data_IF_294039905362
#
_entry.id   IF_294039905362
#
_cell.length_a   1.000
_cell.length_b   1.000
_cell.length_c   1.000
_cell.angle_alpha   90.00
_cell.angle_beta   90.00
_cell.angle_gamma   90.00
#
_symmetry.space_group_name_H-M   'P 1'
#
loop_
_entity.id
_entity.type
_entity.pdbx_description
1 polymer ?
#
# COMPACT_ATOMS: atom_id res chain seq x y z
N UNK A 1 -21.70 -7.73 -11.64
CA UNK A 1 -22.14 -6.59 -12.52
C UNK A 1 -22.94 -7.86 -14.01
N UNK A 2 -24.23 -7.64 -14.55
CA UNK A 2 -24.65 -8.30 -15.00
C UNK A 2 -25.07 -7.09 -16.12
N UNK A 3 -24.46 -6.93 -16.91
CA UNK A 3 -24.58 -6.12 -17.99
C UNK A 3 -23.76 -6.78 -19.06
N UNK A 4 -24.20 -6.45 -20.57
CA UNK A 4 -23.86 -6.90 -21.77
C UNK A 4 -22.89 -5.48 -22.12
N UNK A 5 -21.53 -5.75 -23.17
CA UNK A 5 -20.93 -4.56 -23.18
C UNK A 5 -20.98 -4.13 -24.49
N UNK A 6 -22.03 -5.13 -25.41
CA UNK A 6 -23.05 -4.66 -26.80
C UNK A 6 -23.35 -3.00 -27.08
N UNK A 7 -22.97 -2.48 -27.72
CA UNK A 7 -23.51 -1.41 -28.13
C UNK A 7 -22.54 -0.01 -27.76
N UNK A 8 -21.39 -0.07 -27.11
CA UNK A 8 -20.66 0.70 -26.41
C UNK A 8 -19.66 0.81 -27.54
N UNK A 9 -20.10 1.44 -28.57
CA UNK A 9 -18.78 2.36 -29.72
C UNK A 9 -17.46 3.78 -29.19
N UNK A 10 -16.85 3.38 -28.97
CA UNK A 10 -15.51 4.18 -28.74
C UNK A 10 -15.02 4.95 -29.81
N UNK A 11 -15.23 6.25 -30.32
CA UNK A 11 -14.99 7.04 -31.52
C UNK A 11 -13.63 7.98 -31.10
N UNK A 12 -13.33 7.95 -30.19
CA UNK A 12 -12.05 8.52 -29.69
C UNK A 12 -10.60 7.98 -28.63
N UNK A 13 -9.84 8.13 -29.14
CA UNK A 13 -8.74 7.60 -28.54
C UNK A 13 -8.65 7.78 -26.84
N UNK A 14 -9.13 8.98 -26.88
CA UNK A 14 -9.57 9.54 -25.36
C UNK A 14 -10.16 9.20 -24.82
N UNK A 15 -11.52 8.56 -25.14
CA UNK A 15 -12.65 7.69 -24.31
C UNK A 15 -12.26 5.78 -24.75
N UNK A 16 -11.08 5.53 -25.48
CA UNK A 16 -10.37 4.24 -25.21
C UNK A 16 -9.45 3.91 -23.79
N UNK A 17 -9.19 5.05 -23.91
CA UNK A 17 -7.87 5.59 -22.36
C UNK A 17 -8.55 6.16 -21.17
N UNK A 18 -9.91 5.96 -21.30
CA UNK A 18 -10.87 6.35 -19.78
C UNK A 18 -10.78 4.95 -18.61
N UNK A 19 -10.57 5.82 -17.66
CA UNK A 19 -9.67 4.82 -16.25
C UNK A 19 -11.23 4.05 -16.23
N UNK A 20 -12.47 4.25 -16.19
CA UNK A 20 -13.45 3.38 -16.71
C UNK A 20 -14.32 3.41 -17.69
N UNK A 21 -14.11 2.33 -19.12
CA UNK A 21 -14.55 2.32 -20.02
C UNK A 21 -15.83 2.28 -20.32
N UNK A 22 -16.78 1.44 -19.35
CA UNK A 22 -18.34 1.22 -18.88
C UNK A 22 -18.64 2.25 -18.15
N UNK A 23 -19.41 3.28 -18.57
CA UNK A 23 -20.15 3.79 -17.65
C UNK A 23 -20.74 3.82 -16.40
N UNK A 24 -21.59 1.87 -16.78
CA UNK A 24 -21.63 1.11 -15.38
C UNK A 24 -20.55 1.26 -14.14
N UNK A 25 -19.64 0.56 -14.61
CA UNK A 25 -17.84 0.33 -14.06
C UNK A 25 -17.51 1.27 -13.10
N UNK A 26 -17.98 2.62 -13.94
CA UNK A 26 -18.05 4.32 -13.08
C UNK A 26 -18.76 4.34 -12.28
N UNK A 27 -19.81 4.27 -12.79
CA UNK A 27 -21.24 4.11 -11.33
C UNK A 27 -20.97 3.48 -10.33
N UNK A 28 -20.95 1.91 -10.40
CA UNK A 28 -20.28 1.33 -9.20
C UNK A 28 -19.31 1.54 -8.30
N UNK A 29 -18.26 1.80 -9.00
CA UNK A 29 -17.02 2.43 -7.98
C UNK A 29 -17.19 3.25 -6.99
N UNK A 30 -17.90 4.63 -8.22
CA UNK A 30 -18.60 5.82 -7.36
C UNK A 30 -19.57 5.67 -6.17
N UNK A 31 -20.45 4.77 -6.41
CA UNK A 31 -21.32 4.19 -5.42
C UNK A 31 -20.41 3.31 -4.51
N UNK A 32 -19.47 2.62 -4.31
CA UNK A 32 -18.63 1.90 -3.81
C UNK A 32 -17.94 2.94 -2.85
N UNK A 33 -17.81 4.42 -3.29
CA UNK A 33 -16.27 5.15 -2.58
C UNK A 33 -17.67 5.90 -1.82
N UNK A 34 -19.20 6.45 -2.58
CA UNK A 34 -20.03 6.78 -1.56
C UNK A 34 -20.34 6.20 -0.67
N UNK A 35 -20.60 4.66 -0.54
CA UNK A 35 -21.42 4.04 0.59
C UNK A 35 -20.11 4.02 1.55
N UNK A 36 -18.90 3.93 1.05
CA UNK A 36 -17.93 3.92 2.05
C UNK A 36 -17.59 5.01 2.76
N UNK A 37 -17.81 6.14 2.49
CA UNK A 37 -17.34 7.60 2.92
C UNK A 37 -19.05 8.05 3.69
N UNK A 38 -20.27 7.20 3.25
CA UNK A 38 -21.56 7.61 3.48
C UNK A 38 -22.51 6.58 4.71
N UNK A 39 -21.90 5.60 4.63
CA UNK A 39 -22.68 4.22 5.47
C UNK A 39 -21.83 4.33 6.26
N UNK A 40 -20.79 3.87 6.30
CA UNK A 40 -19.04 3.01 7.25
C UNK A 40 -18.89 3.68 8.20
N UNK A 41 -18.88 5.07 8.31
CA UNK A 41 -18.84 5.82 9.23
C UNK A 41 -19.82 6.00 10.53
N UNK A 42 -21.17 5.90 9.95
CA UNK A 42 -22.66 6.12 11.04
C UNK A 42 -22.62 4.55 11.70
N UNK A 43 -22.49 3.50 10.93
CA UNK A 43 -22.84 2.09 11.07
C UNK A 43 -21.54 1.03 11.36
N UNK A 44 -20.44 1.09 11.29
CA UNK A 44 -19.42 0.82 11.51
C UNK A 44 -18.86 1.26 13.14
N UNK A 45 -19.23 0.12 14.11
CA UNK A 45 -18.18 0.15 15.62
C UNK A 45 -16.76 0.66 16.04
N UNK A 46 -16.30 1.14 16.93
CA UNK A 46 -15.04 2.49 16.70
C UNK A 46 -13.81 0.57 17.11
N UNK A 47 -14.07 -0.25 17.09
CA UNK A 47 -13.12 -1.34 16.55
C UNK A 47 -13.12 -1.61 14.98
N UNK A 48 -13.60 -1.22 14.65
CA UNK A 48 -13.80 -2.08 12.80
C UNK A 48 -13.50 -0.60 12.31
N UNK A 49 -13.48 0.43 12.92
CA UNK A 49 -12.86 1.71 12.29
C UNK A 49 -11.52 1.51 12.81
N UNK A 50 -11.51 1.84 13.77
CA UNK A 50 -9.63 2.55 14.18
C UNK A 50 -8.86 1.14 14.00
N UNK A 51 -9.17 -0.24 14.40
CA UNK A 51 -8.86 -1.71 14.55
C UNK A 51 -8.50 -2.16 13.14
N UNK A 52 -9.63 -2.11 12.22
CA UNK A 52 -9.66 -2.81 11.21
C UNK A 52 -9.46 -1.94 9.72
N UNK A 53 -10.43 -0.91 9.60
CA UNK A 53 -10.75 -0.07 8.35
C UNK A 53 -9.51 1.07 8.11
N UNK A 54 -8.94 1.66 9.25
CA UNK A 54 -7.62 2.44 8.80
C UNK A 54 -6.81 2.05 8.41
N UNK A 55 -6.25 0.95 9.25
CA UNK A 55 -4.91 -0.32 9.11
C UNK A 55 -5.28 -0.59 7.45
N UNK A 56 -6.11 -1.31 6.91
CA UNK A 56 -6.46 -1.83 6.11
C UNK A 56 -6.35 -0.83 4.54
N UNK A 57 -6.87 0.60 4.97
CA UNK A 57 -6.64 1.53 4.07
C UNK A 57 -5.20 2.18 3.64
N UNK A 58 -4.68 2.09 4.91
CA UNK A 58 -3.34 2.79 4.75
C UNK A 58 -2.52 1.83 4.28
N UNK A 59 -2.45 0.64 5.12
CA UNK A 59 -1.51 -0.56 4.17
C UNK A 59 -2.03 -0.99 2.78
N UNK A 60 -3.27 -0.56 2.43
CA UNK A 60 -3.78 -0.52 0.70
C UNK A 60 -2.60 0.66 -0.17
N UNK A 61 -2.28 1.59 0.53
CA UNK A 61 -1.43 2.69 0.03
C UNK A 61 -0.23 2.20 0.03
N UNK A 62 0.08 1.83 0.99
CA UNK A 62 1.94 1.22 0.86
C UNK A 62 2.11 0.26 -0.19
N UNK A 63 0.80 -0.93 -0.22
CA UNK A 63 0.80 -1.82 -0.99
C UNK A 63 0.35 -1.20 -2.59
N UNK A 64 -0.25 -0.26 -2.89
CA UNK A 64 0.27 0.34 -4.26
C UNK A 64 1.17 0.92 -4.71
N UNK A 65 2.16 1.60 -3.39
CA UNK A 65 3.23 2.00 -3.34
C UNK A 65 4.50 1.30 -4.21
N UNK A 66 4.41 0.16 -3.29
CA UNK A 66 5.37 -0.97 -3.45
C UNK A 66 4.75 -1.68 -5.09
N UNK A 67 3.50 -2.04 -5.00
CA UNK A 67 3.33 -2.28 -6.64
C UNK A 67 3.16 -1.76 -7.85
N UNK A 68 3.98 0.12 -7.66
CA UNK A 68 4.20 0.80 -8.79
C UNK A 68 5.76 0.28 -8.89
N UNK A 69 6.84 0.04 -8.00
CA UNK A 69 8.18 -0.43 -7.99
C UNK A 69 8.40 -2.05 -8.16
N UNK A 70 7.36 -2.64 -7.97
CA UNK A 70 8.15 -4.28 -7.72
C UNK A 70 6.85 -5.05 -9.10
N UNK A 71 5.39 -4.32 -8.88
CA UNK A 71 4.75 -5.02 -9.95
C UNK A 71 4.94 -4.53 -11.42
N UNK A 72 4.70 -2.78 -11.27
CA UNK A 72 4.90 -2.18 -12.67
C UNK A 72 5.86 -2.38 -13.32
N UNK A 73 7.20 -2.10 -12.49
CA UNK A 73 8.57 -1.37 -12.82
C UNK A 73 9.35 -2.34 -12.84
N UNK A 74 9.30 -3.92 -11.98
CA UNK A 74 9.98 -5.09 -11.97
C UNK A 74 11.05 -4.60 -11.46
N UNK A 75 10.92 -3.72 -10.12
CA UNK A 75 12.25 -3.28 -9.22
C UNK A 75 12.12 -4.06 -8.16
N UNK A 76 12.55 -5.14 -7.31
CA UNK A 76 12.40 -6.28 -5.91
C UNK A 76 12.82 -4.56 -5.06
N UNK A 77 11.97 -3.98 -3.91
CA UNK A 77 12.45 -4.28 -2.64
C UNK A 77 11.85 -4.39 -1.55
N UNK A 78 12.71 -4.50 -0.48
CA UNK A 78 12.36 -5.32 0.88
C UNK A 78 13.17 -3.99 2.02
N UNK A 79 13.02 -2.91 1.46
CA UNK A 79 13.14 -1.68 2.31
C UNK A 79 12.05 -0.79 2.79
N UNK A 80 10.66 -1.23 2.43
CA UNK A 80 9.28 -0.35 1.94
C UNK A 80 9.11 0.07 3.53
N UNK A 81 9.32 -0.43 4.55
CA UNK A 81 8.79 -0.02 5.51
C UNK A 81 10.12 1.54 6.19
N UNK A 82 11.38 1.07 5.84
CA UNK A 82 11.59 2.65 6.04
C UNK A 82 11.19 3.61 5.29
N UNK A 83 11.12 3.60 4.10
CA UNK A 83 10.38 4.97 3.17
C UNK A 83 9.35 5.65 3.84
N UNK A 84 8.56 4.31 4.44
CA UNK A 84 6.87 4.70 5.21
C UNK A 84 7.82 5.41 6.85
N UNK A 85 8.87 4.81 7.37
CA UNK A 85 9.47 5.50 8.51
C UNK A 85 9.65 6.88 8.52
N UNK A 86 10.70 7.14 6.59
CA UNK A 86 10.89 8.84 7.13
C UNK A 86 9.62 9.83 6.26
N UNK A 87 8.61 8.91 5.99
CA UNK A 87 7.17 10.18 5.77
C UNK A 87 6.44 10.07 6.97
N UNK A 88 6.77 9.25 7.78
CA UNK A 88 6.08 9.06 8.93
C UNK A 88 6.64 10.62 10.10
N UNK A 89 7.75 9.88 10.26
CA UNK A 89 8.95 10.81 11.33
C UNK A 89 8.58 12.28 9.96
N UNK A 90 9.14 12.63 8.90
CA UNK A 90 8.85 14.05 7.89
C UNK A 90 7.22 14.91 7.82
N UNK A 91 6.47 13.95 8.48
CA UNK A 91 5.06 13.90 8.50
C UNK A 91 4.85 15.25 10.16
N UNK A 92 4.94 13.69 10.83
CA UNK A 92 4.74 14.52 12.42
C UNK A 92 5.82 15.43 12.72
N UNK A 93 6.80 16.03 12.28
CA UNK A 93 8.16 16.82 12.31
C UNK A 93 7.52 18.17 11.66
N UNK A 94 6.65 18.27 11.02
CA UNK A 94 6.31 19.18 9.97
C UNK A 94 5.31 19.71 10.49
N UNK A 95 4.12 18.70 11.06
CA UNK A 95 2.59 18.77 11.98
C UNK A 95 3.14 19.74 13.28
N UNK A 96 3.76 18.68 13.81
CA UNK A 96 3.99 18.92 15.30
C UNK A 96 5.02 20.03 16.07
N UNK A 97 5.95 20.31 15.02
CA UNK A 97 7.39 21.17 15.31
C UNK A 97 6.76 22.02 14.77
N UNK A 98 6.48 22.11 13.50
CA UNK A 98 6.32 23.49 12.56
C UNK A 98 5.16 23.93 12.35
N UNK A 99 4.05 23.15 12.59
CA UNK A 99 2.44 23.85 12.85
C UNK A 99 1.97 23.73 11.57
N UNK A 100 2.61 23.22 10.60
CA UNK A 100 2.20 23.03 8.97
C UNK A 100 0.93 22.30 9.21
N UNK A 101 -0.37 22.90 7.91
CA UNK A 101 -1.76 22.03 7.69
C UNK A 101 -1.30 20.68 7.73
N UNK A 102 -2.22 19.81 8.23
CA UNK A 102 -2.13 18.23 8.30
C UNK A 102 -1.81 18.08 6.77
N UNK A 103 -2.42 18.45 5.87
CA UNK A 103 -2.80 18.02 4.32
C UNK A 103 -1.11 18.20 3.95
N UNK A 104 -0.37 19.43 4.09
CA UNK A 104 0.65 19.86 3.71
C UNK A 104 1.86 18.89 4.09
N UNK A 105 1.47 18.22 5.81
CA UNK A 105 2.43 17.27 6.76
C UNK A 105 2.52 16.28 5.90
N UNK A 106 1.44 15.65 5.37
CA UNK A 106 1.53 14.07 4.54
C UNK A 106 1.96 14.21 3.38
N UNK A 107 2.02 15.77 2.94
CA UNK A 107 2.96 16.23 1.53
C UNK A 107 4.44 16.24 1.78
N UNK A 108 4.32 16.66 2.82
CA UNK A 108 6.49 17.09 3.23
C UNK A 108 6.93 15.77 3.57
N UNK A 109 5.73 14.53 4.95
CA UNK A 109 5.99 13.27 4.45
C UNK A 109 6.36 12.32 3.51
N UNK A 110 5.43 12.45 2.26
CA UNK A 110 5.74 11.80 0.62
C UNK A 110 7.23 12.22 0.51
N UNK A 111 7.20 13.55 -0.05
CA UNK A 111 8.49 14.22 -0.68
C UNK A 111 9.98 14.09 -0.03
N UNK A 112 9.52 14.06 1.62
CA UNK A 112 10.90 13.44 2.31
C UNK A 112 11.10 11.70 1.95
N UNK A 113 9.91 11.02 1.83
CA UNK A 113 10.22 9.62 1.75
C UNK A 113 10.92 9.45 0.02
N UNK A 114 10.43 10.70 -0.46
CA UNK A 114 10.87 10.71 -1.95
C UNK A 114 11.99 11.23 -2.65
N UNK A 115 13.02 12.15 -1.57
CA UNK A 115 14.03 12.56 -2.18
C UNK A 115 14.86 11.44 -1.46
N UNK A 116 14.55 10.34 -0.25
CA UNK A 116 15.53 9.79 0.10
C UNK A 116 15.47 8.37 -0.48
N UNK A 117 14.33 8.12 -1.26
CA UNK A 117 13.79 7.60 -2.35
C UNK A 117 14.79 7.64 -3.73
N UNK A 118 14.62 9.01 -4.48
CA UNK A 118 15.10 9.76 -5.58
C UNK A 118 17.36 8.84 -4.88
N UNK A 119 17.88 9.14 -4.24
CA UNK A 119 19.10 9.07 -3.44
C UNK A 119 19.10 7.67 -3.25
N UNK A 120 18.43 6.49 -2.80
CA UNK A 120 18.40 5.21 -2.75
C UNK A 120 18.36 4.57 -4.23
N UNK A 121 17.53 5.36 -5.18
CA UNK A 121 17.13 5.14 -6.58
C UNK A 121 18.44 5.33 -7.17
N UNK A 122 19.52 6.17 -6.86
CA UNK A 122 21.00 6.30 -7.85
C UNK A 122 21.33 5.11 -7.82
N UNK A 123 22.19 4.39 -6.55
CA UNK A 123 22.60 3.05 -6.58
C UNK A 123 21.27 2.06 -7.99
N UNK A 124 20.06 1.61 -7.80
CA UNK A 124 19.40 1.28 -8.89
C UNK A 124 19.46 0.89 -10.70
N UNK A 125 20.49 2.28 -10.55
CA UNK A 125 21.12 2.28 -12.04
C UNK A 125 22.15 1.22 -12.41
N UNK A 126 22.83 0.58 -11.49
CA UNK A 126 23.85 -0.01 -12.02
C UNK A 126 24.00 -1.50 -11.09
N UNK A 127 22.63 -1.84 -10.56
CA UNK A 127 22.54 -3.13 -10.19
C UNK A 127 21.11 -3.83 -10.10
N UNK A 128 20.70 -5.51 -10.86
CA UNK A 128 19.80 -5.35 -11.42
C UNK A 128 19.20 -6.64 -10.54
N UNK A 129 17.93 -6.53 -10.30
CA UNK A 129 17.20 -7.89 -9.91
C UNK A 129 17.62 -7.81 -7.95
N UNK A 130 18.32 -9.42 -7.44
CA UNK A 130 18.28 -9.74 -6.25
C UNK A 130 19.44 -8.80 -5.57
N UNK A 131 19.90 -8.05 -6.15
CA UNK A 131 21.03 -7.23 -5.64
C UNK A 131 20.43 -6.26 -4.92
N UNK A 132 19.51 -5.27 -5.87
CA UNK A 132 18.54 -4.03 -5.94
C UNK A 132 17.85 -4.36 -4.44
N UNK A 133 17.13 -5.81 -4.13
CA UNK A 133 16.69 -6.23 -2.75
C UNK A 133 17.49 -5.83 -1.67
N UNK A 134 18.62 -6.47 -1.57
CA UNK A 134 19.88 -6.27 -0.61
C UNK A 134 19.95 -4.80 -0.11
N UNK A 135 20.51 -3.96 -1.41
CA UNK A 135 20.60 -2.72 -1.07
C UNK A 135 19.28 -1.79 -0.73
N UNK A 136 18.00 -2.09 -1.11
CA UNK A 136 16.65 -2.07 0.01
C UNK A 136 16.79 -2.25 1.49
N UNK A 137 17.18 -3.75 1.35
CA UNK A 137 17.55 -4.11 2.96
C UNK A 137 18.41 -3.08 3.92
N UNK A 138 19.48 -2.78 3.22
CA UNK A 138 20.81 -2.23 3.61
C UNK A 138 19.72 -0.59 4.02
N UNK A 139 19.20 -0.21 2.78
CA UNK A 139 18.72 1.13 3.56
C UNK A 139 17.78 1.11 4.86
N UNK A 140 16.55 -0.10 4.65
CA UNK A 140 15.86 -0.19 5.92
C UNK A 140 16.94 0.09 7.32
N UNK A 141 17.71 -0.92 7.61
CA UNK A 141 18.60 -0.59 8.69
C UNK A 141 19.42 0.79 8.59
N UNK A 142 20.07 1.73 7.80
CA UNK A 142 20.11 2.66 7.79
C UNK A 142 19.59 3.50 7.89
N UNK A 143 18.35 3.86 7.46
CA UNK A 143 17.50 4.55 7.99
C UNK A 143 16.89 4.57 9.52
N UNK A 144 16.70 3.20 10.39
CA UNK A 144 16.31 3.26 11.30
C UNK A 144 17.52 3.65 12.45
N UNK A 145 18.74 3.45 12.12
CA UNK A 145 19.77 3.93 13.04
C UNK A 145 19.98 5.59 12.63
N UNK A 146 19.86 5.94 11.44
CA UNK A 146 19.58 7.60 11.19
C UNK A 146 18.58 7.93 11.67
N UNK A 147 17.27 7.42 12.44
CA UNK A 147 16.38 8.17 13.03
C UNK A 147 16.64 7.91 14.61
N UNK A 148 16.99 6.75 14.81
CA UNK A 148 16.99 6.37 16.36
C UNK A 148 18.41 7.18 16.77
N UNK A 149 19.81 7.50 16.15
CA UNK A 149 20.38 8.75 16.19
C UNK A 149 20.72 9.89 16.09
N UNK A 150 19.76 10.40 15.36
CA UNK A 150 19.90 11.64 14.95
C UNK A 150 18.20 12.46 15.93
N UNK A 151 19.22 12.53 16.89
CA UNK A 151 18.03 13.49 18.42
C UNK A 151 17.20 14.88 17.61
N UNK A 152 17.69 14.95 16.67
CA UNK A 152 16.48 16.22 15.82
C UNK A 152 15.01 15.46 15.16
N UNK A 153 15.38 14.04 14.64
CA UNK A 153 14.71 13.13 13.73
C UNK A 153 13.88 12.63 14.78
N UNK A 154 14.62 11.78 15.40
CA UNK A 154 13.57 10.68 16.63
C UNK A 154 13.61 11.30 18.15
N UNK A 155 13.86 12.04 18.63
CA UNK A 155 13.82 12.96 20.13
C UNK A 155 14.39 12.46 20.63
N UNK A 156 15.39 10.68 20.29
CA UNK A 156 16.28 10.45 21.33
C UNK A 156 16.52 8.69 20.91
N UNK A 157 16.94 8.01 21.72
CA UNK A 157 17.05 6.84 21.64
C UNK A 157 16.06 5.97 21.41
N UNK A 158 14.40 6.03 22.08
CA UNK A 158 13.46 5.25 21.47
C UNK A 158 12.53 5.87 20.52
N UNK A 159 13.18 6.96 20.02
CA UNK A 159 12.69 7.86 18.49
C UNK A 159 10.95 7.67 18.87
N UNK A 160 10.56 7.98 19.98
CA UNK A 160 8.88 7.84 19.70
C UNK A 160 8.54 9.54 19.76
N UNK A 161 7.78 9.91 18.91
CA UNK A 161 6.84 11.30 18.84
C UNK A 161 5.66 11.18 18.93
N UNK A 162 5.04 11.99 19.93
CA UNK A 162 3.35 11.68 19.88
C UNK A 162 2.83 12.82 18.60
N UNK A 163 2.16 12.26 18.46
CA UNK A 163 1.39 13.22 17.27
C UNK A 163 0.06 13.81 18.45
N UNK A 164 0.50 15.20 18.13
CA UNK A 164 -0.34 16.51 18.77
C UNK A 164 -2.06 16.29 17.82
N UNK A 165 -3.15 16.83 18.84
CA UNK A 165 -4.36 16.82 18.62
C UNK A 165 -4.90 17.34 17.25
N UNK A 166 -5.23 16.54 16.44
CA UNK A 166 -5.33 16.45 15.03
C UNK A 166 -6.45 17.80 14.38
N UNK A 167 -6.35 18.24 13.69
CA UNK A 167 -7.04 19.74 13.24
C UNK A 167 -6.70 19.34 11.67
N UNK A 168 -8.16 19.73 11.03
CA UNK A 168 -8.48 19.65 9.19
C UNK A 168 -8.89 21.22 9.38
N UNK A 169 -8.13 21.73 8.42
CA UNK A 169 -8.63 23.40 8.85
C UNK A 169 -9.34 23.91 9.53
N UNK A 170 -9.02 23.95 11.09
CA UNK A 170 -10.16 24.11 12.10
C UNK A 170 -10.84 22.96 12.74
N UNK A 171 -11.09 22.21 11.91
CA UNK A 171 -12.04 21.10 12.27
C UNK A 171 -11.35 19.76 13.03
N UNK A 172 -11.43 19.92 14.61
CA UNK A 172 -11.00 18.61 15.29
C UNK A 172 -10.93 17.45 14.95
N UNK A 173 -10.21 16.52 14.76
CA UNK A 173 -10.06 14.84 14.39
C UNK A 173 -10.00 14.11 15.62
N UNK A 174 -10.67 14.42 16.32
CA UNK A 174 -10.76 13.89 17.13
C UNK A 174 -11.53 12.07 17.10
N UNK A 175 -12.59 12.06 16.19
CA UNK A 175 -13.48 11.14 16.49
C UNK A 175 -13.10 9.95 15.46
N UNK A 176 -13.00 8.47 15.59
CA UNK A 176 -12.81 7.56 14.64
C UNK A 176 -13.37 7.39 13.30
N UNK A 177 -14.59 7.83 13.50
CA UNK A 177 -15.22 7.91 11.82
C UNK A 177 -14.12 9.66 11.15
N UNK A 178 -14.28 10.59 11.58
CA UNK A 178 -13.47 11.57 11.26
C UNK A 178 -11.97 11.39 10.34
N UNK A 179 -11.34 10.25 11.26
CA UNK A 179 -9.73 9.65 11.19
C UNK A 179 -9.81 9.31 9.88
N UNK A 180 -10.99 7.94 9.91
CA UNK A 180 -11.13 7.34 8.33
C UNK A 180 -11.60 7.92 7.50
N UNK A 181 -12.90 8.66 7.47
CA UNK A 181 -12.90 9.75 6.35
C UNK A 181 -11.58 10.55 5.64
N UNK A 182 -10.98 10.88 6.42
CA UNK A 182 -9.26 11.43 5.86
C UNK A 182 -8.29 10.60 5.59
N UNK A 183 -8.23 9.23 6.29
CA UNK A 183 -7.07 8.44 5.65
C UNK A 183 -8.50 7.42 4.36
N UNK A 184 -9.64 8.03 4.04
CA UNK A 184 -10.13 6.98 2.61
C UNK A 184 -10.32 8.38 1.80
N UNK A 185 -10.11 9.28 2.15
CA UNK A 185 -10.12 10.48 1.54
C UNK A 185 -8.66 10.78 0.92
N UNK A 186 -7.62 10.87 1.11
CA UNK A 186 -6.17 10.41 0.99
C UNK A 186 -5.98 9.18 0.08
N UNK A 187 -6.53 8.26 0.47
CA UNK A 187 -5.92 6.93 -0.55
C UNK A 187 -6.72 6.63 -1.55
N UNK A 188 -7.68 7.31 -1.36
CA UNK A 188 -8.49 7.35 -3.07
C UNK A 188 -8.35 8.35 -3.94
N UNK A 189 -7.72 9.83 -3.64
CA UNK A 189 -7.29 10.53 -4.12
C UNK A 189 -5.65 9.88 -4.66
N UNK A 190 -5.13 9.22 -3.92
CA UNK A 190 -3.65 8.77 -4.38
C UNK A 190 -4.10 7.49 -5.25
N UNK A 191 -5.04 6.93 -5.23
CA UNK A 191 -5.35 5.71 -5.79
C UNK A 191 -5.78 6.15 -6.91
N UNK A 192 -6.36 7.16 -7.27
CA UNK A 192 -6.61 7.48 -8.91
C UNK A 192 -5.57 8.09 -9.33
N UNK A 193 -4.51 8.62 -8.69
CA UNK A 193 -2.97 9.33 -9.12
C UNK A 193 -2.34 7.98 -9.83
N UNK A 194 -2.33 6.95 -9.06
CA UNK A 194 -1.72 5.67 -9.35
C UNK A 194 -2.36 4.89 -10.65
N UNK A 195 -3.30 5.37 -10.79
CA UNK A 195 -4.64 3.96 -11.69
C UNK A 195 -4.11 5.34 -12.88
N UNK A 196 -3.96 6.50 -13.01
CA UNK A 196 -3.85 7.42 -14.44
C UNK A 196 -2.35 7.59 -14.79
N UNK A 197 -1.64 7.26 -13.67
CA UNK A 197 0.16 7.17 -13.91
C UNK A 197 0.41 6.01 -14.86
N UNK A 198 0.15 4.85 -14.06
CA UNK A 198 0.13 3.86 -14.95
C UNK A 198 -0.43 3.75 -16.38
N UNK A 199 -1.27 4.60 -16.57
CA UNK A 199 -2.28 4.52 -17.96
C UNK A 199 -1.53 5.25 -18.71
N UNK A 200 -0.94 6.30 -18.60
CA UNK A 200 0.17 6.93 -19.00
C UNK A 200 1.44 6.46 -19.76
N UNK A 201 2.41 6.64 -20.39
CA UNK A 201 3.34 6.70 -21.15
C UNK A 201 4.44 6.25 -20.39
N UNK A 202 4.50 6.75 -19.05
CA UNK A 202 5.31 6.63 -17.68
C UNK A 202 4.78 4.79 -17.36
N UNK A 203 3.87 4.56 -16.84
CA UNK A 203 3.27 3.71 -16.62
C UNK A 203 3.22 2.06 -17.69
N UNK A 204 3.03 2.67 -19.04
CA UNK A 204 3.15 2.03 -20.27
C UNK A 204 5.10 1.35 -20.15
N UNK A 205 5.95 2.68 -19.92
CA UNK A 205 7.40 2.17 -20.26
C UNK A 205 7.80 1.33 -18.75
N UNK A 206 7.22 1.33 -18.07
CA UNK A 206 7.62 0.80 -16.44
C UNK A 206 7.78 -0.61 -17.07
N UNK A 207 5.86 -1.51 -17.53
CA UNK A 207 5.97 -2.01 -17.85
C UNK A 207 6.84 -2.74 -18.82
N UNK A 208 6.92 -1.83 -20.09
CA UNK A 208 8.21 -2.78 -21.21
C UNK A 208 9.57 -2.92 -19.81
N UNK A 209 9.97 -2.27 -19.57
CA UNK A 209 10.99 -2.20 -18.72
C UNK A 209 11.13 -3.23 -17.48
N UNK A 210 9.78 -3.64 -17.00
CA UNK A 210 9.95 -5.05 -16.05
C UNK A 210 9.88 -6.48 -17.06
N UNK A 211 9.26 -6.39 -18.46
CA UNK A 211 9.26 -7.36 -19.03
C UNK A 211 10.70 -7.73 -19.65
N UNK A 212 11.29 -6.82 -20.39
CA UNK A 212 12.90 -6.73 -20.88
C UNK A 212 13.11 -5.83 -20.84
N UNK A 213 14.55 -5.32 -20.17
CA UNK A 213 15.16 -4.09 -20.19
C UNK A 213 16.07 -4.10 -21.37
N UNK A 214 16.44 -4.59 -21.88
CA UNK A 214 16.98 -4.34 -23.34
C UNK A 214 16.57 -4.07 -24.13
N UNK A 215 14.94 -4.65 -24.68
CA UNK A 215 14.27 -4.22 -25.52
C UNK A 215 13.56 -3.40 -25.35
N UNK A 216 13.42 -2.54 -24.53
CA UNK A 216 12.99 -1.61 -23.97
C UNK A 216 13.87 -0.44 -24.40
N UNK A 217 15.05 -0.25 -23.77
CA UNK A 217 16.43 0.27 -24.24
C UNK A 217 16.55 0.49 -26.00
N UNK A 218 16.40 0.09 -26.94
CA UNK A 218 15.87 -0.22 -28.54
C UNK A 218 15.34 0.03 -28.64
N UNK A 219 14.21 0.39 -28.23
CA UNK A 219 12.84 1.21 -28.34
C UNK A 219 12.78 2.84 -27.73
N UNK A 220 14.03 3.43 -27.57
CA UNK A 220 14.19 4.60 -26.41
C UNK A 220 13.90 4.86 -26.05
N UNK A 221 13.77 3.32 -24.40
CA UNK A 221 13.31 3.76 -23.50
C UNK A 221 14.08 4.31 -22.49
N UNK A 222 14.44 5.55 -21.84
CA UNK A 222 15.52 5.75 -20.77
C UNK A 222 15.46 5.49 -19.92
N UNK A 223 15.75 3.94 -19.44
CA UNK A 223 16.22 3.23 -18.39
C UNK A 223 16.79 3.73 -16.82
N UNK A 224 17.35 4.53 -16.83
CA UNK A 224 17.74 5.53 -15.89
C UNK A 224 16.29 6.21 -14.99
N UNK A 225 15.98 6.93 -16.14
CA UNK A 225 15.00 7.82 -16.14
C UNK A 225 13.45 7.19 -15.62
N UNK A 226 13.07 6.17 -16.21
CA UNK A 226 12.01 5.61 -15.57
C UNK A 226 11.99 4.34 -14.32
N UNK A 227 13.32 3.99 -14.19
CA UNK A 227 13.43 3.70 -12.86
C UNK A 227 13.72 4.22 -11.91
N UNK A 228 14.72 5.34 -12.00
CA UNK A 228 14.47 6.00 -11.03
C UNK A 228 12.86 7.19 -10.69
N UNK A 229 12.18 7.46 -11.78
CA UNK A 229 10.64 7.66 -11.46
C UNK A 229 9.97 6.45 -10.48
N UNK A 230 10.16 5.19 -11.24
CA UNK A 230 9.30 4.11 -10.43
C UNK A 230 9.73 4.54 -8.66
N UNK A 231 11.05 4.45 -8.61
CA UNK A 231 11.35 4.48 -7.19
C UNK A 231 10.92 5.60 -6.20
N UNK A 232 11.16 7.03 -7.03
CA UNK A 232 10.47 8.24 -6.13
C UNK A 232 9.03 8.24 -5.84
N UNK A 233 8.35 7.54 -6.96
CA UNK A 233 6.70 7.69 -7.01
C UNK A 233 6.61 6.36 -6.15
N UNK A 234 7.44 5.73 -5.89
CA UNK A 234 7.07 4.42 -4.97
C UNK A 234 7.27 4.87 -3.81
N UNK A 235 8.38 5.23 -3.11
CA UNK A 235 8.95 5.92 -2.18
C UNK A 235 7.85 7.05 -1.41
N UNK A 236 7.05 7.92 -2.54
CA UNK A 236 6.19 9.08 -1.98
C UNK A 236 5.37 8.33 -1.56
N UNK A 237 4.30 7.24 -2.20
CA UNK A 237 3.07 6.70 -1.73
C UNK A 237 3.54 5.79 -0.38
N UNK A 238 4.65 5.09 -0.32
CA UNK A 238 5.15 4.75 0.97
C UNK A 238 5.34 5.77 2.19
N UNK A 239 6.28 6.74 2.02
CA UNK A 239 5.93 7.95 2.97
C UNK A 239 4.48 8.50 3.37
N UNK A 240 3.54 8.99 2.34
CA UNK A 240 1.78 9.06 2.51
C UNK A 240 1.82 8.04 3.41
N UNK A 241 1.86 6.84 3.11
CA UNK A 241 1.15 5.58 3.99
C UNK A 241 1.51 5.38 5.41
N UNK A 242 3.31 5.91 5.46
CA UNK A 242 3.63 5.91 6.84
C UNK A 242 2.98 7.08 7.56
N UNK A 243 3.13 8.53 7.47
CA UNK A 243 1.94 9.03 7.80
C UNK A 243 0.38 8.96 8.42
N UNK A 244 -0.07 8.15 7.33
CA UNK A 244 -1.33 7.66 7.56
C UNK A 244 -1.98 6.95 8.95
N UNK A 245 -0.20 6.31 8.64
CA UNK A 245 -0.59 4.94 9.73
C UNK A 245 -0.15 5.64 11.11
N UNK A 246 0.94 6.22 10.80
CA UNK A 246 1.18 6.96 12.40
C UNK A 246 0.27 8.04 13.02
N UNK A 247 -0.31 9.03 11.91
CA UNK A 247 -1.11 9.36 12.47
C UNK A 247 -2.90 9.02 12.97
N UNK A 248 -3.37 8.10 11.88
CA UNK A 248 -4.60 7.65 11.94
C UNK A 248 -4.89 6.51 12.65
N UNK A 249 -3.75 5.60 13.13
CA UNK A 249 -3.87 4.22 13.28
C UNK A 249 -3.21 4.46 15.01
N UNK A 250 -1.87 4.62 14.94
CA UNK A 250 -1.15 4.72 16.13
C UNK A 250 -0.75 5.87 17.31
N UNK A 251 -1.00 7.06 16.41
CA UNK A 251 -1.18 8.58 17.29
C UNK A 251 -0.05 8.98 17.60
N UNK A 252 1.19 8.35 17.38
CA UNK A 252 2.55 8.25 17.64
C UNK A 252 3.65 7.97 16.48
N UNK A 253 4.52 8.33 16.03
CA UNK A 253 5.59 7.45 15.16
C UNK A 253 6.53 7.07 16.06
N UNK A 254 6.71 5.63 16.20
CA UNK A 254 7.60 4.84 16.74
C UNK A 254 8.65 4.17 15.33
N UNK A 255 9.59 4.33 15.74
CA UNK A 255 10.43 3.27 14.48
C UNK A 255 10.32 1.76 14.97
N UNK A 256 10.31 1.32 16.07
CA UNK A 256 10.15 -0.38 16.23
C UNK A 256 8.46 -0.58 15.82
N UNK A 257 7.70 0.18 14.91
CA UNK A 257 6.28 0.29 14.24
C UNK A 257 6.71 -0.56 12.92
N UNK A 258 8.29 0.01 12.16
CA UNK A 258 8.47 0.38 10.92
C UNK A 258 9.77 -0.77 10.82
N UNK A 259 10.08 -1.89 11.12
CA UNK A 259 10.48 -2.88 10.55
C UNK A 259 10.36 -3.68 9.80
N UNK A 260 11.17 -4.57 9.40
CA UNK A 260 11.73 -5.55 8.14
C UNK A 260 10.56 -6.18 7.57
N UNK A 261 9.60 -6.91 8.89
CA UNK A 261 9.11 -7.42 9.17
C UNK A 261 7.86 -6.84 8.17
N UNK A 262 7.36 -5.66 8.52
CA UNK A 262 6.49 -4.41 7.92
C UNK A 262 6.33 -4.65 6.18
N UNK A 263 8.47 -4.96 5.88
CA UNK A 263 8.05 -5.17 5.07
C UNK A 263 8.15 -6.07 3.92
N UNK A 264 8.34 -6.79 4.58
CA UNK A 264 7.86 -7.71 4.21
C UNK A 264 6.21 -8.58 4.31
N UNK A 265 6.00 -7.82 5.00
CA UNK A 265 4.49 -8.00 4.93
C UNK A 265 3.84 -7.07 3.89
N UNK A 266 4.14 -6.26 3.73
CA UNK A 266 3.12 -5.19 2.57
C UNK A 266 4.19 -5.96 0.80
N UNK A 267 5.11 -6.96 1.23
CA UNK A 267 5.46 -7.63 -0.21
C UNK A 267 4.43 -8.73 -0.21
N UNK A 268 3.96 -9.11 0.66
CA UNK A 268 2.81 -10.19 1.13
C UNK A 268 1.94 -9.77 0.54
N UNK A 269 1.55 -8.49 0.99
CA UNK A 269 0.17 -7.94 0.37
C UNK A 269 0.27 -7.91 -1.14
N UNK A 270 1.51 -7.54 -1.93
CA UNK A 270 1.16 -7.59 -3.12
C UNK A 270 1.42 -8.72 -3.82
N UNK A 271 1.85 -10.18 -3.39
CA UNK A 271 2.20 -11.34 -3.92
C UNK A 271 0.72 -11.83 -3.85
N UNK A 272 0.36 -11.49 -2.92
CA UNK A 272 -1.64 -12.35 -2.35
C UNK A 272 -2.26 -11.90 -3.21
N UNK A 273 -2.12 -10.05 -2.89
CA UNK A 273 -2.99 -9.24 -3.66
C UNK A 273 -3.37 -9.69 -5.12
N UNK A 274 -1.81 -9.76 -5.83
CA UNK A 274 -1.54 -10.01 -7.32
C UNK A 274 -0.66 -8.60 -7.77
N UNK A 275 0.49 -9.23 -8.13
CA UNK A 275 1.44 -7.98 -8.90
C UNK A 275 0.85 -7.32 -9.88
N UNK A 276 1.27 -6.33 -10.36
CA UNK A 276 0.76 -5.32 -11.51
C UNK A 276 -0.68 -5.10 -11.50
N UNK A 277 -1.63 -5.54 -10.40
CA UNK A 277 -2.87 -4.92 -10.21
C UNK A 277 -2.90 -3.58 -9.15
N UNK A 278 -3.87 -2.66 -9.16
CA UNK A 278 -4.39 -1.83 -8.64
C UNK A 278 -5.02 -2.24 -7.46
N UNK A 279 -6.05 -2.89 -8.02
CA UNK A 279 -6.99 -3.61 -7.01
C UNK A 279 -6.75 -4.73 -6.37
N UNK A 280 -5.74 -5.55 -6.69
CA UNK A 280 -5.12 -6.26 -5.89
C UNK A 280 -4.28 -6.11 -4.41
N UNK A 281 -3.51 -4.93 -4.32
CA UNK A 281 -2.89 -4.14 -3.56
C UNK A 281 -4.27 -3.76 -2.50
N UNK A 282 -5.64 -3.57 -2.80
CA UNK A 282 -6.80 -3.35 -1.54
C UNK A 282 -6.90 -4.79 -1.40
N UNK A 283 -7.51 -5.90 -2.15
CA UNK A 283 -7.41 -7.12 -1.62
C UNK A 283 -6.54 -7.83 -0.64
N UNK A 284 -5.11 -7.70 -0.97
CA UNK A 284 -3.54 -7.83 -0.85
C UNK A 284 -3.85 -7.60 0.78
N UNK A 285 -3.94 -6.24 1.01
CA UNK A 285 -4.02 -5.59 2.46
C UNK A 285 -5.15 -5.76 2.89
N UNK A 286 -6.13 -5.81 2.49
CA UNK A 286 -7.59 -6.66 3.32
C UNK A 286 -7.40 -7.77 4.08
N UNK A 287 -6.54 -8.70 3.14
CA UNK A 287 -6.40 -9.96 3.47
C UNK A 287 -5.30 -10.10 4.65
N UNK A 288 -3.79 -9.53 4.22
CA UNK A 288 -2.92 -9.57 5.34
C UNK A 288 -3.43 -9.05 6.41
N UNK A 289 -4.44 -8.10 6.90
CA UNK A 289 -4.63 -7.23 8.25
C UNK A 289 -5.63 -8.27 8.67
N UNK A 290 -6.60 -8.66 7.79
CA UNK A 290 -7.65 -9.47 8.45
C UNK A 290 -7.21 -10.92 8.80
N UNK A 291 -6.09 -11.71 8.05
CA UNK A 291 -5.77 -12.84 8.58
C UNK A 291 -5.10 -13.23 9.82
N UNK A 292 -4.16 -12.05 10.81
CA UNK A 292 -3.81 -12.24 11.73
C UNK A 292 -5.15 -12.56 13.00
N UNK A 293 -6.35 -11.58 12.95
CA UNK A 293 -7.10 -11.04 13.69
C UNK A 293 -7.74 -12.74 13.78
N UNK A 294 -8.46 -13.13 11.97
CA UNK A 294 -9.17 -14.50 11.96
C UNK A 294 -7.89 -16.35 12.92
N UNK A 295 -6.42 -15.51 12.75
CA UNK A 295 -5.93 -16.89 13.20
C UNK A 295 -5.85 -16.40 14.66
N UNK A 296 -5.73 -14.97 14.97
CA UNK A 296 -5.85 -15.32 16.68
C UNK A 296 -7.48 -15.91 17.04
N UNK A 297 -8.18 -15.39 16.66
CA UNK A 297 -9.48 -16.09 16.95
C UNK A 297 -9.74 -17.62 17.00
N UNK A 298 -9.70 -17.96 15.99
CA UNK A 298 -9.21 -19.54 15.87
C UNK A 298 -8.56 -20.10 16.74
N UNK A 299 -7.30 -19.77 16.82
CA UNK A 299 -6.43 -20.03 18.10
C UNK A 299 -6.71 -20.08 19.54
N UNK A 300 -7.44 -19.09 19.88
CA UNK A 300 -8.36 -18.28 21.14
C UNK A 300 -9.62 -19.55 21.08
N UNK A 301 -9.82 -19.96 20.31
CA UNK A 301 -11.30 -20.70 20.10
C UNK A 301 -10.97 -21.95 20.41
N UNK A 302 -9.62 -22.48 19.51
CA UNK A 302 -9.33 -24.25 19.61
C UNK A 302 -8.61 -23.92 21.79
N UNK A 303 -8.16 -23.00 21.80
CA UNK A 303 -7.00 -23.00 23.36
C UNK A 303 -8.34 -23.03 24.30
N UNK A 304 -9.45 -22.89 23.78
CA UNK A 304 -10.68 -22.71 24.65
C UNK A 304 -11.13 -24.36 25.18
N UNK A 305 -10.66 -25.32 23.73
CA UNK A 305 -11.47 -26.54 23.83
C UNK A 305 -10.34 -27.49 24.20
N UNK A 306 -9.20 -27.30 23.96
CA UNK A 306 -8.05 -27.92 24.86
C UNK A 306 -7.49 -27.96 25.57
N UNK A 307 -8.19 -27.11 27.29
CA UNK A 307 -8.01 -27.55 28.22
C UNK A 307 -6.80 -26.25 28.30
N UNK A 308 -6.43 -25.23 27.56
CA UNK A 308 -5.34 -23.98 27.82
C UNK A 308 -3.68 -24.38 27.24
N UNK A 309 -3.57 -25.50 26.50
CA UNK A 309 -2.25 -25.56 25.50
C UNK A 309 -1.54 -24.71 24.85
N UNK A 310 -2.69 -23.74 24.61
CA UNK A 310 -2.17 -22.62 23.64
C UNK A 310 -1.83 -21.47 24.29
N UNK A 311 -0.11 -21.02 24.64
CA UNK A 311 0.11 -20.01 25.08
C UNK A 311 -0.14 -18.78 23.80
N UNK A 312 0.32 -17.78 24.79
CA UNK A 312 0.41 -16.70 23.61
C UNK A 312 1.49 -16.81 22.72
N UNK A 313 2.26 -17.43 22.99
CA UNK A 313 3.72 -17.42 22.20
C UNK A 313 3.82 -18.56 20.94
N UNK A 314 2.72 -19.19 21.51
CA UNK A 314 2.03 -20.52 20.28
C UNK A 314 1.46 -19.77 19.18
N UNK A 315 0.56 -19.06 19.71
CA UNK A 315 0.11 -18.07 18.82
C UNK A 315 0.10 -16.96 17.86
N UNK A 316 1.40 -16.15 18.58
CA UNK A 316 2.10 -15.16 17.97
C UNK A 316 3.14 -15.96 16.78
N UNK A 317 3.74 -17.09 17.18
CA UNK A 317 4.95 -18.19 16.31
C UNK A 317 4.05 -18.54 15.06
N UNK A 318 2.53 -19.44 15.28
CA UNK A 318 1.70 -19.86 14.39
C UNK A 318 1.43 -19.14 13.22
N UNK A 319 0.98 -17.60 14.00
CA UNK A 319 0.67 -16.56 12.66
C UNK A 319 1.98 -16.27 11.74
N UNK A 320 2.65 -16.35 12.20
CA UNK A 320 3.68 -16.18 11.29
C UNK A 320 4.36 -17.04 10.39
N UNK A 321 3.91 -18.88 10.98
CA UNK A 321 4.15 -19.95 10.07
C UNK A 321 3.43 -20.04 8.89
N UNK A 322 2.03 -19.51 9.56
CA UNK A 322 1.02 -19.40 8.42
C UNK A 322 0.84 -18.47 7.53
N UNK A 323 1.19 -17.29 7.96
CA UNK A 323 1.48 -16.36 7.14
C UNK A 323 2.19 -16.48 5.74
N UNK A 324 3.77 -17.14 6.41
CA UNK A 324 5.12 -17.38 5.54
C UNK A 324 4.44 -18.50 4.82
N UNK A 325 3.82 -19.49 4.89
CA UNK A 325 3.16 -20.58 4.46
C UNK A 325 2.15 -20.32 3.37
N UNK A 326 1.20 -19.25 3.64
CA UNK A 326 0.45 -18.38 2.75
C UNK A 326 1.08 -17.76 1.89
N UNK A 327 2.09 -16.93 1.67
CA UNK A 327 3.05 -16.21 0.85
C UNK A 327 3.31 -17.40 -0.18
N UNK A 328 4.23 -18.29 0.66
CA UNK A 328 4.43 -19.81 -0.27
C UNK A 328 3.35 -20.42 -1.24
N UNK A 329 2.14 -20.26 -0.27
CA UNK A 329 0.81 -21.25 -1.17
C UNK A 329 0.89 -20.56 -2.48
N UNK A 330 0.76 -18.82 -2.25
CA UNK A 330 0.08 -18.27 -3.41
C UNK A 330 1.12 -18.09 -4.31
N UNK A 331 2.34 -18.20 -4.19
CA UNK A 331 3.52 -17.90 -5.17
C UNK A 331 3.65 -19.12 -6.02
N UNK A 332 3.06 -20.08 -5.58
CA UNK A 332 3.59 -21.58 -6.40
C UNK A 332 2.23 -21.43 -6.77
N UNK A 333 0.74 -21.37 -6.26
CA UNK A 333 -0.77 -22.04 -6.72
C UNK A 333 -0.93 -20.77 -7.99
N UNK A 334 -0.47 -19.39 -7.60
CA UNK A 334 -1.43 -18.83 -8.62
C UNK A 334 -0.58 -17.32 -8.11
N UNK A 335 0.19 -17.06 -9.21
CA UNK A 335 1.17 -16.19 -9.04
C UNK A 335 0.38 -14.56 -9.68
N UNK A 336 -0.42 -14.39 -10.06
CA UNK A 336 -1.24 -13.47 -10.49
C UNK A 336 -2.06 -12.88 -9.14
N UNK A 337 -1.90 -14.12 -8.10
CA UNK A 337 -2.93 -13.89 -6.60
C UNK A 337 -4.13 -13.09 -7.31
N UNK A 338 -4.96 -12.76 -5.92
CA UNK A 338 -6.47 -12.89 -5.99
C UNK A 338 -6.89 -12.04 -6.87
N UNK A 339 -6.51 -11.42 -7.33
CA UNK A 339 -7.15 -10.03 -8.56
C UNK A 339 -7.64 -10.72 -10.00
N UNK A 340 -6.69 -11.84 -9.74
CA UNK A 340 -6.65 -12.90 -11.60
C UNK A 340 -8.00 -14.07 -10.65
N UNK A 341 -8.30 -14.02 -9.65
CA UNK A 341 -9.32 -15.03 -9.36
C UNK A 341 -10.55 -13.94 -9.44
N UNK A 342 -10.78 -12.78 -9.25
CA UNK A 342 -11.70 -12.03 -9.07
C UNK A 342 -11.72 -11.88 -10.48
N UNK A 343 -11.08 -11.09 -11.29
CA UNK A 343 -11.12 -11.51 -13.06
C UNK A 343 -11.53 -12.35 -13.67
N UNK A 344 -11.18 -13.68 -13.41
CA UNK A 344 -11.68 -14.84 -13.76
C UNK A 344 -13.40 -14.95 -14.02
N UNK A 345 -13.44 -14.46 -12.39
CA UNK A 345 -14.41 -15.03 -11.44
C UNK A 345 -15.65 -13.63 -12.05
N UNK A 346 -15.02 -12.31 -12.40
CA UNK A 346 -16.44 -11.24 -13.73
C UNK A 346 -16.19 -12.17 -14.40
N UNK A 347 -15.38 -12.64 -15.77
CA UNK A 347 -15.30 -12.99 -16.71
C UNK A 347 -16.24 -14.25 -17.28
N UNK A 348 -16.44 -15.10 -16.11
CA UNK A 348 -17.39 -16.14 -16.10
C UNK A 348 -18.39 -15.97 -15.62
N UNK A 349 -18.93 -15.02 -14.59
CA UNK A 349 -20.09 -14.30 -14.61
C UNK A 349 -20.29 -13.60 -16.07
N UNK A 350 -20.03 -13.04 -16.32
CA UNK A 350 -20.28 -12.04 -17.91
C UNK A 350 -20.35 -13.22 -18.60
N UNK A 351 -19.80 -14.19 -19.04
CA UNK A 351 -20.54 -15.21 -20.23
C UNK A 351 -21.51 -16.22 -19.81
N UNK A 352 -21.62 -16.30 -18.26
CA UNK A 352 -22.99 -16.87 -17.97
C UNK A 352 -24.28 -16.39 -18.40
N UNK A 353 -24.77 -17.33 -18.68
CA UNK A 353 -25.18 -18.97 -19.42
C UNK A 353 -24.15 -19.73 -20.43
N UNK A 354 -23.73 -18.24 -21.27
CA UNK A 354 -23.51 -18.92 -22.66
C UNK A 354 -21.69 -19.14 -22.52
N UNK A 355 -21.64 -20.19 -22.73
CA UNK A 355 -20.16 -21.15 -22.27
C UNK A 355 -19.34 -20.69 -23.26
N UNK A 356 -18.74 -19.36 -23.82
CA UNK A 356 -17.61 -19.51 -25.17
C UNK A 356 -16.81 -18.61 -24.96
#
# INVERSE_FOLDING_TARGET
MIYREAGLYRSTYAADMAIFPLPLDRIAVGVVVVAAAGVIPFVASGYLLKGLLIPTLAYALAAIGLNILTGYAGQLSLGHAAFMAVGAYGAVIAYGRYGWPLLASFLVGGLAAAAVGAVVGLPSLRIKGFYLAVTTLAVQYIVEWGITHVRWIGGGVYATIDVPDLALLGVPLDTGPRKYLLCLATVVVLTVFAKNLVRTRVGRAWMAIRDRDVAAEIMGIGLLRYKMLAFVVSSFYAGVAGALISFCFYQAANIEEYTLTISIRVLGMIIIGGMGSILGSYLGAAFVVLLPIAISNAMVAVGRVSGGLVTTDVRANAELVIFGGLILFFLIVEPLGLARLWKTLKDYLRLWPFPY
#
